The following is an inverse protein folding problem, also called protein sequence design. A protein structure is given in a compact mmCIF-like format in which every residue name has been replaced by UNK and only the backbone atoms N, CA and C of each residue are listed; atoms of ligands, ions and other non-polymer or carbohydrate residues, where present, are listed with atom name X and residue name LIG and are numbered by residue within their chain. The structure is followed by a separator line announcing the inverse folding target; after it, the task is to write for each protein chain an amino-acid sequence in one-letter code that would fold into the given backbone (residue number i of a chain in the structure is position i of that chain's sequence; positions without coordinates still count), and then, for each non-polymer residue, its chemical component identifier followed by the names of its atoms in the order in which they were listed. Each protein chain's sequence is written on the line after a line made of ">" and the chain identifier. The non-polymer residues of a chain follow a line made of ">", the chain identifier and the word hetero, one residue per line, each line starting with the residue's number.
data_IF_423097276041
#
_entry.id   IF_423097276041
#
_cell.length_a   1.000
_cell.length_b   1.000
_cell.length_c   1.000
_cell.angle_alpha   90.00
_cell.angle_beta   90.00
_cell.angle_gamma   90.00
#
_symmetry.space_group_name_H-M   'P 1'
#
loop_
_entity.id
_entity.type
_entity.pdbx_description
1 polymer ?
#
# COMPACT_ATOMS: atom_id res chain seq x y z
N UNK A 1 24.37 85.41 -6.78
CA UNK A 1 22.55 84.73 -6.43
C UNK A 1 22.66 83.76 -7.17
N UNK A 2 23.33 82.82 -6.47
CA UNK A 2 23.13 81.19 -7.17
C UNK A 2 22.31 80.46 -6.34
N UNK A 3 21.63 80.27 -7.66
CA UNK A 3 20.34 78.86 -7.44
C UNK A 3 20.81 77.51 -7.42
N UNK A 4 20.96 76.97 -6.29
CA UNK A 4 20.99 75.82 -6.22
C UNK A 4 19.57 74.54 -6.14
N UNK A 5 19.42 73.88 -7.39
CA UNK A 5 18.32 73.12 -7.38
C UNK A 5 18.59 71.65 -6.70
N UNK A 6 17.40 71.34 -5.92
CA UNK A 6 17.67 69.87 -5.06
C UNK A 6 17.81 68.72 -6.35
N UNK A 7 18.31 67.84 -6.49
CA UNK A 7 18.47 66.49 -6.90
C UNK A 7 17.82 65.51 -6.17
N UNK A 8 16.58 65.14 -6.68
CA UNK A 8 15.23 64.18 -6.56
C UNK A 8 16.31 63.05 -6.33
N UNK A 9 16.89 62.04 -5.57
CA UNK A 9 17.25 60.45 -5.43
C UNK A 9 15.82 59.73 -4.92
N UNK A 10 15.63 59.38 -6.46
CA UNK A 10 14.67 58.26 -6.75
C UNK A 10 15.63 56.81 -5.68
N UNK A 11 15.15 56.24 -4.40
CA UNK A 11 15.73 54.87 -4.39
C UNK A 11 14.65 53.82 -4.86
N UNK A 12 15.26 53.07 -5.53
CA UNK A 12 14.84 52.07 -5.87
C UNK A 12 14.81 51.01 -5.08
N UNK A 13 13.50 51.10 -4.03
CA UNK A 13 13.29 49.62 -3.20
C UNK A 13 13.63 48.19 -4.17
N UNK A 14 14.83 47.42 -4.24
CA UNK A 14 14.51 45.88 -4.82
C UNK A 14 13.64 45.18 -3.22
N UNK A 15 12.18 44.91 -3.83
CA UNK A 15 11.49 44.03 -3.51
C UNK A 15 12.07 42.74 -3.86
N UNK A 16 13.06 41.98 -2.99
CA UNK A 16 13.67 40.65 -2.94
C UNK A 16 12.60 40.09 -2.37
N UNK A 17 11.87 38.92 -3.34
CA UNK A 17 10.95 38.15 -3.09
C UNK A 17 11.84 37.31 -2.65
N UNK A 18 12.09 37.23 -1.31
CA UNK A 18 11.96 35.68 -0.46
C UNK A 18 10.69 34.63 -1.12
N UNK A 19 11.61 33.76 -1.58
CA UNK A 19 11.30 32.82 -1.65
C UNK A 19 11.47 31.92 -0.87
N UNK A 20 10.44 31.81 0.40
CA UNK A 20 10.42 30.26 1.64
C UNK A 20 10.93 29.46 0.63
N UNK A 21 11.91 29.10 0.52
CA UNK A 21 12.33 27.26 0.52
C UNK A 21 11.85 27.05 1.91
N UNK A 22 10.26 26.35 1.82
CA UNK A 22 10.21 25.26 3.01
C UNK A 22 10.68 24.06 2.90
N UNK A 23 11.70 24.29 4.30
CA UNK A 23 12.38 23.19 3.94
C UNK A 23 11.62 21.55 4.46
N UNK A 24 11.99 20.38 3.65
CA UNK A 24 11.47 19.14 4.26
C UNK A 24 12.34 18.53 5.29
N UNK A 25 11.25 18.59 6.73
CA UNK A 25 11.52 17.50 7.68
C UNK A 25 11.81 16.76 8.08
N UNK A 26 12.49 15.57 7.98
CA UNK A 26 11.86 14.05 7.84
C UNK A 26 12.04 14.04 9.31
N UNK A 27 10.71 13.49 8.84
CA UNK A 27 9.75 13.24 10.37
C UNK A 27 9.83 11.53 11.00
N UNK A 28 9.98 10.74 9.49
CA UNK A 28 10.05 9.10 9.76
C UNK A 28 11.11 8.26 9.08
N UNK A 29 11.57 7.70 9.29
CA UNK A 29 12.67 6.39 8.28
C UNK A 29 12.43 5.37 8.43
N UNK A 30 11.92 4.49 7.93
CA UNK A 30 11.43 2.96 7.84
C UNK A 30 13.10 2.16 7.13
N UNK A 31 13.66 1.88 7.95
CA UNK A 31 15.03 1.03 7.03
C UNK A 31 15.52 -0.11 8.19
N UNK A 32 16.78 -1.15 7.63
CA UNK A 32 16.85 -1.92 8.09
C UNK A 32 16.33 -2.50 9.51
N UNK A 33 17.11 -2.90 10.24
CA UNK A 33 16.63 -3.68 11.08
C UNK A 33 15.18 -3.61 12.28
N UNK A 34 15.03 -1.84 12.08
CA UNK A 34 13.85 -1.50 12.66
C UNK A 34 12.58 -1.29 11.59
N UNK A 35 12.92 -1.63 10.80
CA UNK A 35 12.00 -1.34 9.29
C UNK A 35 10.14 -1.62 10.00
N UNK A 36 10.29 -2.77 9.97
CA UNK A 36 8.65 -3.44 10.87
C UNK A 36 8.75 -3.16 12.20
N UNK A 37 8.82 -2.06 12.46
CA UNK A 37 8.34 -2.03 14.17
C UNK A 37 7.49 -0.93 14.18
N UNK A 38 7.49 0.07 13.10
CA UNK A 38 6.14 0.94 13.10
C UNK A 38 4.77 0.65 11.90
N UNK A 39 5.10 -0.44 12.21
CA UNK A 39 3.76 -1.59 10.71
C UNK A 39 2.82 -2.47 12.01
N UNK A 40 1.35 -2.12 11.37
CA UNK A 40 0.40 -3.30 11.82
C UNK A 40 0.31 -4.13 10.62
N UNK A 41 0.53 -5.80 11.11
CA UNK A 41 0.33 -6.65 10.34
C UNK A 41 -1.06 -7.19 10.32
N UNK A 42 -1.81 -7.25 9.16
CA UNK A 42 -3.05 -7.54 9.01
C UNK A 42 -3.60 -8.75 9.31
N UNK A 43 -3.13 -9.81 9.22
CA UNK A 43 -3.34 -11.25 9.89
C UNK A 43 -4.50 -11.69 9.71
N UNK A 44 -5.29 -11.25 8.50
CA UNK A 44 -6.07 -11.93 7.72
C UNK A 44 -6.14 -12.12 6.27
N UNK A 45 -7.36 -13.12 6.16
CA UNK A 45 -7.75 -13.12 4.99
C UNK A 45 -7.88 -11.64 3.93
N UNK A 46 -7.32 -11.38 2.36
CA UNK A 46 -8.22 -10.56 1.70
C UNK A 46 -9.12 -10.53 1.27
N UNK A 47 -10.33 -9.65 2.01
CA UNK A 47 -11.65 -9.22 2.15
C UNK A 47 -11.89 -8.10 1.24
N UNK A 48 -11.23 -7.20 0.92
CA UNK A 48 -11.11 -6.00 0.34
C UNK A 48 -11.07 -6.02 -0.93
N UNK A 49 -10.34 -7.07 -1.52
CA UNK A 49 -10.22 -6.94 -3.40
C UNK A 49 -9.95 -8.51 -3.60
N UNK A 50 -10.82 -9.57 -2.85
CA UNK A 50 -11.15 -10.59 -2.89
C UNK A 50 -9.82 -11.66 -3.38
N UNK A 51 -8.59 -11.21 -2.98
CA UNK A 51 -7.53 -11.68 -3.27
C UNK A 51 -7.46 -13.07 -2.57
N UNK A 52 -6.63 -14.42 -3.54
CA UNK A 52 -6.27 -15.66 -3.11
C UNK A 52 -5.46 -15.44 -2.29
N UNK A 53 -5.22 -15.00 -1.15
CA UNK A 53 -3.78 -14.88 0.08
C UNK A 53 -4.53 -14.75 1.22
N UNK A 54 -3.62 -15.33 2.34
CA UNK A 54 -3.87 -14.91 3.68
C UNK A 54 -3.12 -14.19 3.85
N UNK A 55 -3.16 -12.96 4.34
CA UNK A 55 -1.64 -12.50 5.29
C UNK A 55 -1.63 -12.82 6.53
N UNK A 56 -0.64 -12.73 6.58
CA UNK A 56 -0.21 -12.99 8.22
C UNK A 56 0.14 -12.66 9.08
N UNK A 57 -0.37 -12.55 10.26
CA UNK A 57 0.06 -11.82 11.51
C UNK A 57 1.54 -11.38 11.64
N UNK A 58 1.89 -10.67 12.61
CA UNK A 58 3.76 -10.27 12.72
C UNK A 58 4.65 -11.53 12.96
N UNK A 59 4.04 -12.30 13.88
CA UNK A 59 4.69 -13.29 14.36
C UNK A 59 4.97 -14.32 13.14
N UNK A 60 3.51 -14.55 12.50
CA UNK A 60 3.69 -15.60 11.63
C UNK A 60 4.36 -14.96 10.07
N UNK A 61 4.45 -13.95 10.24
CA UNK A 61 5.21 -13.45 9.10
C UNK A 61 6.85 -13.58 8.86
N UNK A 62 7.44 -13.09 10.27
CA UNK A 62 9.27 -13.53 10.74
C UNK A 62 9.04 -14.94 10.26
N UNK A 63 8.48 -16.30 11.35
CA UNK A 63 8.54 -17.47 11.34
C UNK A 63 8.18 -18.30 10.23
N UNK A 64 7.40 -17.38 9.25
CA UNK A 64 7.64 -18.35 7.77
C UNK A 64 8.64 -17.20 6.92
N UNK A 65 9.17 -16.48 7.28
CA UNK A 65 10.18 -15.88 6.32
C UNK A 65 9.32 -15.05 5.60
N UNK A 66 8.31 -14.45 5.81
CA UNK A 66 7.83 -13.44 4.70
C UNK A 66 8.19 -12.11 5.17
N UNK A 67 8.53 -11.66 5.88
CA UNK A 67 9.72 -10.77 6.35
C UNK A 67 11.23 -10.45 6.35
N UNK A 68 11.72 -10.31 6.50
CA UNK A 68 13.50 -9.87 6.84
C UNK A 68 13.90 -8.97 6.87
N UNK A 69 14.80 -9.07 7.43
CA UNK A 69 16.45 -7.49 6.92
C UNK A 69 17.22 -8.55 6.37
N UNK A 70 17.68 -7.57 5.20
CA UNK A 70 19.25 -8.26 4.40
C UNK A 70 20.45 -7.77 5.06
N UNK A 71 21.33 -8.22 5.21
CA UNK A 71 22.58 -8.47 5.68
C UNK A 71 22.73 -6.66 5.05
N UNK A 72 22.77 -6.14 3.42
CA UNK A 72 22.94 -4.97 3.34
C UNK A 72 22.21 -3.98 4.16
N UNK A 73 20.76 -4.26 4.48
CA UNK A 73 19.88 -3.13 5.69
C UNK A 73 18.76 -3.12 5.17
N UNK A 74 18.52 -3.39 3.63
CA UNK A 74 17.36 -3.62 2.90
C UNK A 74 16.57 -4.70 3.58
N UNK A 75 15.06 -3.81 3.32
CA UNK A 75 13.43 -4.47 4.05
C UNK A 75 13.08 -5.92 3.20
N UNK A 76 12.92 -7.17 3.40
CA UNK A 76 12.05 -7.93 2.32
C UNK A 76 10.28 -8.60 2.76
N UNK A 77 9.36 -8.07 2.25
CA UNK A 77 8.14 -8.48 1.94
C UNK A 77 8.13 -9.47 0.95
N UNK A 78 7.37 -10.77 0.97
CA UNK A 78 7.00 -11.49 -0.13
C UNK A 78 6.26 -12.13 -0.01
N UNK A 79 5.91 -12.81 -1.33
CA UNK A 79 4.42 -14.35 -0.66
C UNK A 79 5.65 -15.73 -0.84
N UNK A 80 4.67 -16.45 -0.28
CA UNK A 80 4.98 -17.37 -0.09
C UNK A 80 5.49 -18.28 -1.02
N UNK A 81 6.51 -18.47 -1.51
CA UNK A 81 7.09 -19.09 -2.31
C UNK A 81 7.93 -21.09 -2.25
N UNK A 82 6.95 -21.33 -0.61
CA UNK A 82 8.50 -22.33 -0.22
C UNK A 82 7.29 -23.66 0.02
N UNK A 83 5.99 -23.22 0.04
CA UNK A 83 4.62 -24.37 0.40
C UNK A 83 4.06 -24.99 -0.62
N UNK A 84 3.52 -26.13 -1.19
CA UNK A 84 2.54 -26.18 -1.72
C UNK A 84 1.15 -26.04 -1.12
N UNK A 85 0.26 -25.34 -2.09
CA UNK A 85 -0.94 -24.99 -1.41
C UNK A 85 -2.33 -25.49 -2.02
N UNK A 86 -2.55 -26.72 -0.70
CA UNK A 86 -3.75 -27.38 -1.58
C UNK A 86 -4.96 -26.48 -2.51
N UNK A 87 -5.85 -27.46 -3.33
CA UNK A 87 -6.77 -27.34 -3.60
C UNK A 87 -8.21 -26.54 -2.69
N UNK A 88 -8.32 -24.91 -2.16
CA UNK A 88 -9.10 -24.57 -1.72
C UNK A 88 -9.06 -23.47 -0.57
N UNK A 89 -7.49 -23.72 -0.71
CA UNK A 89 -6.76 -23.02 0.52
C UNK A 89 -6.48 -21.51 -0.29
N UNK A 90 -5.69 -20.67 0.39
CA UNK A 90 -5.21 -19.57 -0.19
C UNK A 90 -3.63 -19.34 0.30
N UNK A 91 -2.88 -18.96 -0.15
CA UNK A 91 -1.67 -18.89 -0.28
C UNK A 91 -1.09 -17.94 0.49
N UNK A 92 0.17 -17.60 1.61
CA UNK A 92 0.05 -16.86 2.58
C UNK A 92 1.10 -15.77 2.00
N UNK A 93 0.84 -14.58 2.21
CA UNK A 93 1.31 -13.36 1.60
C UNK A 93 1.29 -11.84 3.07
N UNK A 94 1.97 -10.86 2.50
CA UNK A 94 1.90 -9.75 3.60
C UNK A 94 1.19 -9.10 3.35
N UNK A 95 0.31 -8.18 4.63
CA UNK A 95 -0.26 -6.59 3.79
C UNK A 95 0.30 -6.19 5.52
N UNK A 96 0.98 -4.91 5.38
CA UNK A 96 1.36 -4.15 6.80
C UNK A 96 0.22 -2.44 5.95
N UNK A 97 0.62 -1.65 7.13
CA UNK A 97 -0.40 -0.76 7.57
C UNK A 97 0.86 0.36 8.59
N UNK A 98 1.10 1.26 8.27
CA UNK A 98 1.86 2.14 9.08
C UNK A 98 1.03 2.47 10.25
N UNK A 99 1.70 2.20 11.63
CA UNK A 99 1.18 3.08 12.48
C UNK A 99 0.99 4.05 13.04
N UNK A 100 1.28 5.20 11.73
CA UNK A 100 1.44 6.73 11.68
C UNK A 100 0.30 7.18 10.71
N UNK A 101 -0.52 8.25 11.27
CA UNK A 101 -1.03 9.27 10.09
C UNK A 101 -0.30 10.50 9.69
N UNK A 102 -0.10 10.84 8.41
CA UNK A 102 0.72 11.81 7.39
C UNK A 102 -0.03 12.57 7.04
N UNK A 103 -0.16 13.90 7.26
CA UNK A 103 -1.58 14.90 7.08
C UNK A 103 -1.01 15.65 5.92
N UNK A 104 -1.73 16.59 4.83
CA UNK A 104 -1.39 17.53 4.09
C UNK A 104 0.23 18.27 4.27
N UNK A 105 1.02 18.43 3.71
CA UNK A 105 2.19 18.82 3.41
C UNK A 105 3.39 18.02 3.82
N UNK A 106 2.85 16.21 3.64
CA UNK A 106 3.57 15.40 3.82
C UNK A 106 4.28 15.06 2.25
N UNK A 107 5.68 14.39 2.03
CA UNK A 107 6.25 13.92 1.15
C UNK A 107 7.19 12.74 1.55
N UNK A 108 6.56 11.33 1.02
CA UNK A 108 7.13 10.40 0.95
C UNK A 108 8.16 10.26 -0.20
N UNK A 109 9.11 9.36 0.10
CA UNK A 109 10.42 8.84 -0.72
C UNK A 109 10.11 7.37 -0.24
N UNK A 110 10.12 6.60 -1.70
CA UNK A 110 10.41 5.14 -1.39
C UNK A 110 11.37 4.80 -2.09
N UNK A 111 12.58 4.10 -1.45
CA UNK A 111 13.90 4.02 -2.64
C UNK A 111 13.77 2.23 -2.53
N UNK A 112 13.41 1.64 -3.39
CA UNK A 112 13.23 0.15 -4.20
C UNK A 112 14.27 -0.31 -5.09
N UNK A 113 14.62 -1.37 -4.63
CA UNK A 113 15.56 -1.83 -5.33
C UNK A 113 14.70 -3.41 -6.17
N UNK A 114 13.69 -4.29 -5.60
CA UNK A 114 12.75 -5.10 -6.38
C UNK A 114 11.56 -4.52 -5.85
N UNK A 115 10.54 -4.74 -6.81
CA UNK A 115 8.66 -4.62 -6.91
C UNK A 115 8.72 -6.15 -7.27
N UNK A 116 7.69 -6.45 -6.35
CA UNK A 116 6.84 -7.67 -6.77
C UNK A 116 6.32 -8.17 -8.27
N UNK A 117 6.49 -9.21 -9.04
CA UNK A 117 5.74 -9.28 -10.31
C UNK A 117 6.04 -10.83 -10.71
N UNK A 118 4.77 -11.03 -11.49
CA UNK A 118 4.42 -12.43 -11.41
C UNK A 118 3.28 -12.77 -11.82
N UNK A 119 2.54 -14.18 -12.29
CA UNK A 119 1.63 -14.24 -12.86
C UNK A 119 0.45 -14.35 -11.39
N UNK A 120 -0.23 -14.42 -11.33
CA UNK A 120 -1.26 -13.49 -10.40
C UNK A 120 -1.39 -12.42 -9.56
N UNK A 121 0.13 -11.90 -9.73
CA UNK A 121 0.84 -11.34 -8.46
C UNK A 121 0.05 -9.83 -8.30
N UNK A 122 -0.45 -9.11 -7.66
CA UNK A 122 -0.76 -7.67 -7.61
C UNK A 122 -0.08 -7.35 -6.18
N UNK A 123 0.98 -6.14 -6.29
CA UNK A 123 1.65 -5.76 -5.22
C UNK A 123 1.04 -4.25 -5.26
N UNK A 124 1.00 -3.17 -3.94
CA UNK A 124 0.49 -1.99 -4.13
C UNK A 124 1.94 -1.82 -2.90
N UNK A 125 1.78 -0.21 -3.20
CA UNK A 125 2.03 0.64 -1.77
C UNK A 125 1.39 1.62 -2.46
N UNK A 126 0.30 2.20 -1.22
CA UNK A 126 -0.01 3.09 -1.28
C UNK A 126 -0.79 3.77 -0.27
N UNK A 127 -1.72 4.93 0.19
CA UNK A 127 -2.11 4.99 1.31
C UNK A 127 -3.40 5.22 1.02
N UNK A 128 -3.96 5.05 2.24
CA UNK A 128 -5.42 5.27 2.62
C UNK A 128 -5.65 6.44 3.68
N UNK A 129 -7.12 6.97 3.94
CA UNK A 129 -7.54 8.29 5.15
C UNK A 129 -8.22 7.16 5.92
N UNK A 130 -8.32 7.47 6.94
CA UNK A 130 -9.26 6.91 8.25
C UNK A 130 -10.79 6.72 7.11
N UNK A 131 -11.37 5.94 7.89
CA UNK A 131 -12.88 5.22 7.71
C UNK A 131 -12.82 5.34 6.24
N UNK A 132 -11.87 4.57 5.58
CA UNK A 132 -11.55 4.15 4.27
C UNK A 132 -12.84 3.76 3.51
N UNK A 133 -13.57 3.54 2.28
CA UNK A 133 -12.72 4.53 1.55
C UNK A 133 -13.01 6.19 1.62
N UNK A 134 -13.18 6.80 2.44
CA UNK A 134 -14.26 7.98 2.53
C UNK A 134 -12.69 8.86 2.92
N UNK A 135 -11.75 8.79 3.34
CA UNK A 135 -11.00 9.29 3.39
C UNK A 135 -9.80 9.34 2.32
N UNK A 136 -10.34 9.17 1.36
CA UNK A 136 -9.33 8.71 -0.04
C UNK A 136 -8.40 8.03 0.11
N UNK A 137 -8.21 7.26 -1.32
CA UNK A 137 -7.06 6.45 -0.95
C UNK A 137 -6.11 7.26 -2.87
N UNK A 138 -4.54 6.96 -2.43
CA UNK A 138 -3.62 6.89 -3.23
C UNK A 138 -2.50 5.71 -3.34
N UNK A 139 -2.44 5.33 -4.90
CA UNK A 139 -1.76 4.39 -5.39
C UNK A 139 -0.58 4.91 -5.82
N UNK A 140 0.15 4.67 -5.07
CA UNK A 140 1.68 4.86 -5.44
C UNK A 140 2.44 4.10 -6.18
N UNK A 141 2.42 3.01 -6.08
CA UNK A 141 2.81 2.35 -7.51
C UNK A 141 1.89 0.90 -6.94
N UNK A 142 1.12 0.70 -8.32
CA UNK A 142 0.65 -0.80 -8.15
C UNK A 142 0.90 -1.03 -9.81
N UNK A 143 0.18 -2.66 -9.86
CA UNK A 143 -0.08 -3.56 -10.97
C UNK A 143 0.43 -4.62 -10.64
N UNK A 144 -0.40 -5.55 -11.98
CA UNK A 144 -0.62 -6.62 -12.05
C UNK A 144 -0.30 -7.58 -12.74
N UNK A 145 -0.03 -9.25 -12.64
CA UNK A 145 0.52 -9.97 -13.33
C UNK A 145 1.93 -9.69 -13.73
N UNK A 146 2.04 -9.77 -15.18
CA UNK A 146 3.49 -9.31 -15.61
C UNK A 146 3.42 -7.78 -16.50
N UNK A 147 2.31 -7.35 -16.07
CA UNK A 147 2.60 -5.71 -15.84
C UNK A 147 3.98 -4.86 -16.63
N UNK A 148 4.64 -4.57 -17.62
CA UNK A 148 5.81 -3.81 -17.49
C UNK A 148 5.73 -2.16 -16.99
N UNK A 149 4.66 -1.86 -16.46
CA UNK A 149 4.68 -0.42 -16.37
C UNK A 149 3.92 0.32 -14.64
N UNK A 150 4.49 1.02 -14.29
CA UNK A 150 3.13 1.63 -12.95
C UNK A 150 2.76 2.04 -13.43
N UNK A 151 0.98 2.09 -12.86
CA UNK A 151 0.03 2.64 -12.56
C UNK A 151 -0.09 3.34 -11.36
N UNK A 152 -0.54 4.38 -11.04
CA UNK A 152 -0.77 5.77 -10.36
C UNK A 152 -2.34 5.89 -10.25
N UNK A 153 -3.15 5.63 -9.02
CA UNK A 153 -4.54 6.00 -9.31
C UNK A 153 -4.80 6.75 -8.07
N UNK A 154 -6.48 7.29 -7.75
CA UNK A 154 -6.64 7.99 -6.58
C UNK A 154 -8.06 7.60 -6.98
N UNK A 155 -8.66 7.27 -5.46
CA UNK A 155 -9.88 7.15 -5.19
C UNK A 155 -10.51 7.56 -4.36
N UNK A 156 -11.65 8.05 -4.91
CA UNK A 156 -12.27 9.47 -3.80
C UNK A 156 -14.06 9.24 -3.89
N UNK A 157 -14.68 9.78 -2.93
CA UNK A 157 -16.17 10.32 -3.55
C UNK A 157 -16.64 11.04 -4.50
N UNK A 158 -17.81 10.97 -5.06
CA UNK A 158 -17.90 11.75 -6.49
C UNK A 158 -17.50 13.66 -6.27
N UNK A 159 -17.33 13.54 -7.34
CA UNK A 159 -16.93 15.05 -7.78
C UNK A 159 -15.36 15.40 -7.21
N UNK A 160 -14.72 14.67 -7.31
CA UNK A 160 -12.77 14.90 -7.69
C UNK A 160 -12.54 13.91 -8.89
N UNK A 161 -11.96 14.88 -10.00
CA UNK A 161 -11.15 14.04 -11.07
C UNK A 161 -10.09 15.03 -11.76
N UNK A 162 -9.23 13.98 -12.15
CA UNK A 162 -7.98 13.94 -12.95
C UNK A 162 -8.28 14.75 -14.76
N UNK A 163 -7.44 16.29 -14.68
CA UNK A 163 -7.87 16.61 -15.83
C UNK A 163 -6.95 16.54 -16.70
N UNK A 164 -7.66 17.10 -18.16
CA UNK A 164 -6.55 16.43 -19.62
C UNK A 164 -5.70 18.09 -19.23
N UNK A 165 -4.80 17.75 -19.92
CA UNK A 165 -3.62 19.07 -20.24
C UNK A 165 -3.00 19.16 -18.22
N UNK A 166 -3.23 18.72 -17.65
CA UNK A 166 -2.53 18.32 -16.52
C UNK A 166 -1.00 18.71 -16.57
N UNK A 167 -0.06 19.15 -16.06
CA UNK A 167 1.30 19.02 -16.31
C UNK A 167 2.27 17.77 -15.34
N UNK A 168 1.85 17.17 -16.27
CA UNK A 168 2.54 15.46 -16.01
C UNK A 168 3.07 14.66 -17.39
N UNK A 169 3.98 13.44 -16.90
CA UNK A 169 4.95 12.90 -17.94
C UNK A 169 3.74 11.76 -17.98
N UNK A 170 2.83 11.13 -17.42
CA UNK A 170 1.89 10.10 -17.41
C UNK A 170 0.95 10.33 -18.66
N UNK A 171 0.50 8.97 -18.68
CA UNK A 171 -0.77 8.55 -19.79
C UNK A 171 -2.02 8.96 -18.67
N UNK A 172 -2.74 9.77 -18.64
CA UNK A 172 -3.80 9.41 -18.42
C UNK A 172 -5.39 8.69 -18.97
N UNK A 173 -5.30 7.98 -17.72
CA UNK A 173 -6.56 6.97 -18.27
C UNK A 173 -7.87 7.34 -17.36
N UNK A 174 -7.98 7.04 -16.43
CA UNK A 174 -9.60 7.07 -16.20
C UNK A 174 -9.74 8.79 -15.33
N UNK A 175 -10.75 9.57 -15.86
CA UNK A 175 -10.56 11.17 -15.23
C UNK A 175 -11.71 10.98 -14.20
N UNK A 176 -12.47 10.29 -13.70
CA UNK A 176 -13.48 10.52 -12.55
C UNK A 176 -12.48 8.81 -11.34
N UNK A 177 -12.54 9.95 -10.20
CA UNK A 177 -11.58 9.56 -8.91
C UNK A 177 -12.97 8.58 -8.34
N UNK A 178 -14.25 8.59 -8.72
CA UNK A 178 -15.40 7.85 -7.53
C UNK A 178 -15.93 6.51 -8.59
N UNK A 179 -15.24 5.93 -9.75
CA UNK A 179 -15.44 5.23 -10.32
C UNK A 179 -14.44 4.16 -9.87
N UNK A 180 -14.49 2.25 -9.93
CA UNK A 180 -14.11 1.36 -9.05
C UNK A 180 -13.18 1.61 -9.60
N UNK A 181 -11.88 2.19 -11.17
CA UNK A 181 -10.38 2.08 -11.29
C UNK A 181 -10.14 2.91 -10.97
N UNK A 182 -10.84 3.74 -9.89
CA UNK A 182 -10.10 5.41 -10.08
C UNK A 182 -9.98 6.19 -10.70
N UNK A 183 -9.45 7.25 -10.68
CA UNK A 183 -8.42 8.24 -11.53
C UNK A 183 -7.17 7.57 -12.17
N UNK A 184 -6.80 7.18 -13.09
CA UNK A 184 -5.28 6.86 -13.48
C UNK A 184 -4.43 7.12 -14.35
N UNK A 185 -3.08 7.28 -13.86
CA UNK A 185 -1.98 7.84 -14.84
C UNK A 185 -0.93 6.75 -14.89
N UNK A 186 -0.60 6.31 -15.83
CA UNK A 186 0.14 5.43 -16.48
C UNK A 186 1.48 5.79 -16.27
N UNK A 187 2.55 5.17 -16.07
CA UNK A 187 4.28 5.34 -16.59
C UNK A 187 4.36 4.98 -18.18
N UNK A 188 4.84 6.07 -18.45
CA UNK A 188 5.28 6.01 -19.73
C UNK A 188 7.04 5.11 -20.01
N UNK A 189 7.77 4.91 -18.57
CA UNK A 189 8.93 4.09 -19.01
C UNK A 189 8.31 2.77 -18.32
N UNK A 190 9.07 1.82 -19.00
CA UNK A 190 8.63 0.33 -18.83
C UNK A 190 9.57 -0.14 -17.62
N UNK A 191 10.77 0.60 -17.03
CA UNK A 191 11.26 0.44 -15.73
C UNK A 191 10.73 1.04 -14.90
N UNK A 192 9.30 1.05 -15.02
CA UNK A 192 8.49 1.45 -13.56
C UNK A 192 7.99 0.43 -13.05
N UNK A 193 7.99 -0.78 -13.53
CA UNK A 193 7.68 -1.78 -12.97
C UNK A 193 8.18 -3.07 -13.39
N UNK A 194 7.69 -4.22 -12.46
CA UNK A 194 8.35 -5.84 -13.35
C UNK A 194 9.59 -5.93 -13.24
N UNK A 195 9.84 -6.92 -14.44
CA UNK A 195 11.21 -7.30 -14.65
C UNK A 195 11.88 -6.35 -15.28
N UNK A 196 11.40 -5.09 -16.13
CA UNK A 196 12.18 -4.17 -16.34
C UNK A 196 12.60 -3.39 -14.94
N UNK A 197 11.96 -3.04 -14.56
CA UNK A 197 12.42 -2.17 -12.61
C UNK A 197 13.65 -3.20 -12.20
N UNK A 198 13.29 -4.48 -11.89
CA UNK A 198 14.35 -5.47 -11.41
C UNK A 198 16.03 -4.78 -12.19
N UNK A 199 15.19 -5.30 -13.23
CA UNK A 199 16.42 -5.84 -14.32
C UNK A 199 17.46 -3.90 -14.29
N UNK A 200 16.89 -3.21 -14.08
CA UNK A 200 17.05 -1.71 -13.71
C UNK A 200 18.03 -1.72 -12.11
N UNK A 201 17.86 -2.47 -11.48
CA UNK A 201 18.66 -2.22 -10.26
C UNK A 201 17.47 -1.33 -9.29
N UNK A 202 16.49 -1.26 -9.55
CA UNK A 202 15.37 -0.44 -9.09
C UNK A 202 14.70 0.99 -9.55
N UNK A 203 14.52 1.74 -8.46
CA UNK A 203 14.53 3.19 -8.42
C UNK A 203 13.91 3.86 -7.34
N UNK A 204 13.23 4.83 -7.49
CA UNK A 204 12.83 6.01 -6.21
C UNK A 204 11.60 6.18 -6.67
N UNK A 205 11.00 6.07 -6.15
CA UNK A 205 9.76 7.12 -6.12
C UNK A 205 9.49 8.17 -5.02
N UNK A 206 9.03 9.42 -5.39
CA UNK A 206 8.36 10.77 -4.45
C UNK A 206 6.64 10.38 -4.56
N UNK A 207 6.14 10.65 -3.63
CA UNK A 207 4.88 10.94 -3.54
C UNK A 207 4.48 12.29 -2.61
N UNK A 208 3.97 13.50 -2.69
CA UNK A 208 3.57 14.55 -2.10
C UNK A 208 2.28 14.49 -2.04
N UNK A 209 1.47 14.42 -0.52
CA UNK A 209 0.70 14.63 0.03
C UNK A 209 0.29 15.93 0.19
N UNK A 210 -0.07 17.12 -0.61
CA UNK A 210 -0.04 18.72 -0.38
C UNK A 210 -1.38 18.98 -0.71
N UNK A 211 -1.69 20.65 0.29
CA UNK A 211 -2.75 21.47 -0.25
C UNK A 211 -3.12 21.79 -1.27
N UNK A 212 -1.92 21.73 -2.24
CA UNK A 212 -2.03 22.06 -3.86
C UNK A 212 -2.27 20.94 -4.78
N UNK A 213 -2.34 19.79 -3.89
CA UNK A 213 -2.87 18.55 -4.45
C UNK A 213 -1.68 17.37 -4.41
N UNK A 214 -1.87 16.28 -5.18
CA UNK A 214 -1.12 14.74 -4.94
C UNK A 214 -0.16 14.82 -5.94
N UNK A 215 0.79 14.80 -5.76
CA UNK A 215 2.12 14.41 -7.07
C UNK A 215 2.78 13.68 -6.53
N UNK A 216 3.30 12.84 -7.99
CA UNK A 216 3.77 11.44 -7.97
C UNK A 216 4.96 11.25 -8.88
N UNK A 217 6.44 11.29 -8.72
CA UNK A 217 7.70 11.05 -9.37
C UNK A 217 8.03 9.76 -9.46
N UNK A 218 8.95 9.27 -10.60
CA UNK A 218 9.95 7.85 -10.47
C UNK A 218 11.23 8.03 -11.18
N UNK A 219 11.60 7.84 -10.54
CA UNK A 219 13.25 7.96 -10.86
C UNK A 219 13.80 7.02 -10.79
N UNK A 220 14.45 6.18 -12.30
CA UNK A 220 15.12 5.07 -12.72
C UNK A 220 16.34 5.59 -11.84
N UNK A 221 17.27 4.30 -11.08
CA UNK A 221 18.30 4.10 -10.00
C UNK A 221 19.52 5.25 -10.38
N UNK A 222 19.95 5.04 -11.97
CA UNK A 222 20.83 5.58 -12.72
C UNK A 222 20.49 6.69 -13.01
N UNK A 223 19.25 7.78 -12.51
CA UNK A 223 19.01 9.26 -13.36
C UNK A 223 17.79 9.59 -12.13
N UNK A 224 18.47 9.67 -10.79
CA UNK A 224 17.99 10.12 -9.74
C UNK A 224 18.65 11.29 -9.47
N UNK A 225 17.71 12.42 -9.23
CA UNK A 225 18.19 13.77 -8.30
C UNK A 225 19.02 13.86 -7.23
N UNK A 226 20.62 14.84 -7.32
CA UNK A 226 21.34 14.16 -6.09
C UNK A 226 20.45 14.31 -4.76
N UNK A 227 19.82 15.49 -4.83
CA UNK A 227 18.58 15.47 -3.60
C UNK A 227 18.12 14.21 -3.11
N UNK A 228 17.64 13.51 -3.80
CA UNK A 228 16.84 12.02 -3.12
C UNK A 228 17.87 11.11 -2.24
N UNK A 229 19.67 11.31 -2.82
CA UNK A 229 20.19 10.47 -2.13
C UNK A 229 20.30 10.66 -0.81
N UNK A 230 20.56 12.20 -0.22
CA UNK A 230 20.77 12.13 1.17
C UNK A 230 19.51 12.11 1.73
N UNK A 231 20.11 11.67 2.77
CA UNK A 231 19.13 11.65 4.61
C UNK A 231 18.82 12.84 4.71
N UNK A 232 19.49 13.81 4.28
CA UNK A 232 19.30 15.47 5.20
C UNK A 232 18.15 16.02 4.73
N UNK A 233 18.25 17.01 6.08
CA UNK A 233 16.30 18.12 5.32
C UNK A 233 17.04 19.26 4.44
N UNK A 234 17.89 19.41 4.13
CA UNK A 234 18.66 20.90 3.97
C UNK A 234 18.49 20.42 2.28
N UNK A 235 18.50 19.64 1.66
CA UNK A 235 18.70 19.03 0.66
C UNK A 235 17.71 19.20 -0.43
N UNK A 236 16.47 18.43 -0.34
CA UNK A 236 15.19 18.29 -0.92
C UNK A 236 14.95 19.52 -1.28
N UNK A 237 15.15 19.20 -2.81
CA UNK A 237 14.25 20.48 -3.59
C UNK A 237 13.05 20.25 -4.79
N UNK A 238 12.09 19.54 -4.68
CA UNK A 238 11.25 19.39 -5.22
C UNK A 238 11.25 19.76 -6.78
N UNK A 239 11.96 21.25 -6.95
CA UNK A 239 12.01 22.12 -7.63
C UNK A 239 12.73 21.52 -9.19
N UNK A 240 14.09 20.92 -8.63
CA UNK A 240 14.70 20.37 -9.44
C UNK A 240 14.81 18.31 -10.11
N UNK A 241 13.41 18.34 -9.94
CA UNK A 241 13.01 16.96 -10.31
C UNK A 241 11.98 16.80 -11.39
N UNK A 242 12.10 18.02 -12.46
CA UNK A 242 10.55 18.14 -13.62
C UNK A 242 9.56 18.04 -13.36
N UNK A 243 8.82 17.93 -14.09
CA UNK A 243 7.83 17.28 -13.81
C UNK A 243 7.46 16.24 -13.43
N UNK A 244 5.81 15.94 -12.70
CA UNK A 244 5.59 14.84 -12.17
C UNK A 244 5.18 13.61 -13.02
N UNK A 245 5.09 12.68 -12.68
CA UNK A 245 4.68 11.32 -13.35
C UNK A 245 2.94 11.89 -13.20
N UNK A 246 2.69 11.77 -12.51
CA UNK A 246 1.08 11.93 -12.19
C UNK A 246 1.08 13.15 -11.44
N UNK A 247 0.07 13.94 -11.46
CA UNK A 247 -0.26 15.02 -10.83
C UNK A 247 -2.03 15.10 -11.02
N UNK A 248 -2.52 15.50 -9.80
CA UNK A 248 -4.13 15.42 -9.01
C UNK A 248 -4.25 16.91 -8.11
N UNK A 249 -4.35 18.13 -9.22
CA UNK A 249 -4.53 19.22 -8.60
C UNK A 249 -5.27 19.51 -7.86
N UNK A 250 -5.23 20.36 -6.84
CA UNK A 250 -6.31 20.62 -5.76
C UNK A 250 -7.36 21.28 -6.41
N UNK A 251 -7.25 22.24 -7.93
CA UNK A 251 -8.47 22.54 -8.41
C UNK A 251 -9.66 21.46 -8.83
N UNK A 252 -9.20 20.69 -9.62
CA UNK A 252 -10.14 19.54 -9.82
C UNK A 252 -10.64 18.26 -8.65
N UNK A 253 -9.43 18.25 -7.93
CA UNK A 253 -10.07 17.18 -6.41
C UNK A 253 -9.29 18.11 -5.46
N UNK A 254 -10.69 18.73 -4.67
CA UNK A 254 -10.02 19.38 -2.94
C UNK A 254 -9.65 18.23 -2.10
N UNK A 255 -8.23 19.00 -1.87
CA UNK A 255 -7.46 17.91 -0.76
C UNK A 255 -7.89 17.76 0.57
N UNK A 256 -9.05 18.81 1.19
CA UNK A 256 -9.05 19.19 2.39
C UNK A 256 -11.23 18.16 2.28
N UNK A 257 -11.42 18.38 1.13
CA UNK A 257 -13.11 17.80 0.98
C UNK A 257 -12.55 16.56 0.54
N UNK A 258 -11.53 15.29 0.19
CA UNK A 258 -11.64 14.27 -0.18
C UNK A 258 -10.32 13.06 0.28
N UNK A 259 -9.99 14.00 1.03
CA UNK A 259 -8.24 12.79 1.69
C UNK A 259 -8.35 13.85 3.31
N UNK A 260 -8.34 12.57 4.42
CA UNK A 260 -8.34 13.13 5.41
C UNK A 260 -6.34 12.82 5.67
N UNK A 261 -5.27 12.94 6.66
CA UNK A 261 -4.34 12.05 7.10
C UNK A 261 -4.50 10.91 6.60
N UNK A 262 -3.27 10.43 5.92
CA UNK A 262 -2.92 8.88 5.11
C UNK A 262 -2.51 7.86 6.01
N UNK A 263 -1.89 6.48 5.97
CA UNK A 263 -1.52 5.72 6.87
C UNK A 263 -0.88 5.18 5.20
N UNK A 264 0.30 4.60 5.52
CA UNK A 264 0.95 4.21 4.38
C UNK A 264 0.62 2.45 4.63
N UNK A 265 0.53 1.77 2.97
CA UNK A 265 0.33 0.87 3.06
C UNK A 265 1.32 -0.07 2.10
N UNK A 266 1.28 -1.36 2.55
CA UNK A 266 2.40 -2.22 1.67
C UNK A 266 1.68 -3.72 1.30
N UNK A 267 1.88 -4.26 0.72
CA UNK A 267 0.92 -5.23 0.18
C UNK A 267 1.23 -6.60 -1.05
N UNK A 268 0.70 -7.39 -1.14
CA UNK A 268 0.82 -8.27 -1.95
C UNK A 268 -0.06 -9.10 -2.61
N UNK A 269 -1.44 -8.87 -2.52
CA UNK A 269 -2.40 -10.03 -2.91
C UNK A 269 -2.30 -10.25 -4.22
N UNK A 270 -3.29 -11.43 -4.33
CA UNK A 270 -2.86 -12.58 -5.44
C UNK A 270 -4.04 -12.91 -6.67
N UNK A 271 -4.40 -12.88 -7.58
CA UNK A 271 -5.43 -12.37 -8.43
C UNK A 271 -6.75 -11.33 -8.15
N UNK A 272 -7.82 -12.53 -7.53
CA UNK A 272 -8.83 -11.34 -6.90
C UNK A 272 -9.58 -10.34 -7.77
N UNK A 273 -9.68 -8.93 -7.49
CA UNK A 273 -10.51 -8.30 -7.95
C UNK A 273 -10.32 -7.72 -10.00
N UNK A 274 -8.81 -7.34 -9.90
CA UNK A 274 -8.27 -6.77 -10.64
C UNK A 274 -7.27 -8.00 -11.40
N UNK A 275 -6.61 -8.33 -10.67
CA UNK A 275 -5.12 -9.59 -11.29
C UNK A 275 -5.93 -10.55 -11.55
N UNK A 276 -7.01 -10.88 -10.76
CA UNK A 276 -7.61 -12.19 -11.38
C UNK A 276 -8.85 -12.14 -12.45
N UNK A 277 -8.83 -11.00 -13.03
CA UNK A 277 -9.97 -10.77 -14.01
C UNK A 277 -9.63 -11.58 -15.42
N UNK A 278 -10.23 -12.29 -16.10
CA UNK A 278 -9.78 -13.72 -16.77
C UNK A 278 -8.74 -13.11 -18.12
N UNK A 279 -9.62 -11.57 -18.85
CA UNK A 279 -9.32 -11.15 -19.67
C UNK A 279 -7.81 -10.47 -19.69
N UNK A 280 -7.36 -10.09 -18.03
CA UNK A 280 -6.36 -9.12 -17.88
C UNK A 280 -4.81 -10.17 -17.78
N UNK A 281 -5.39 -10.88 -16.89
CA UNK A 281 -4.90 -12.71 -16.59
C UNK A 281 -4.22 -13.24 -17.92
N UNK A 282 -5.38 -13.25 -18.39
CA UNK A 282 -4.83 -14.29 -20.25
C UNK A 282 -4.05 -13.48 -20.59
N UNK A 283 -4.03 -12.08 -20.67
CA UNK A 283 -3.14 -10.92 -21.80
C UNK A 283 -1.99 -11.18 -21.44
N UNK A 284 -1.42 -11.44 -20.05
CA UNK A 284 -0.35 -11.92 -20.11
C UNK A 284 0.22 -13.25 -19.84
N UNK A 285 -0.78 -14.36 -18.64
CA UNK A 285 -0.59 -15.27 -18.36
C UNK A 285 -0.77 -16.50 -18.36
N UNK A 286 -1.52 -16.51 -20.24
CA UNK A 286 -2.24 -17.21 -20.82
C UNK A 286 -1.40 -19.19 -20.41
N UNK A 287 -0.05 -18.78 -20.25
CA UNK A 287 0.97 -19.99 -20.47
C UNK A 287 1.35 -20.48 -19.28
N UNK A 288 0.77 -19.79 -17.74
CA UNK A 288 1.30 -20.36 -16.88
C UNK A 288 0.93 -21.83 -16.31
N UNK A 289 -0.69 -22.32 -16.72
CA UNK A 289 -1.24 -23.06 -16.65
C UNK A 289 -2.25 -23.55 -17.64
N UNK A 290 -3.24 -24.95 -17.62
CA UNK A 290 -3.82 -25.43 -19.09
C UNK A 290 -4.95 -24.54 -18.57
N UNK A 291 -5.96 -23.79 -17.66
CA UNK A 291 -6.99 -23.55 -17.57
C UNK A 291 -6.98 -22.01 -18.23
N UNK A 292 -6.14 -20.91 -17.76
CA UNK A 292 -6.71 -20.26 -17.84
C UNK A 292 -7.78 -19.26 -16.73
N UNK A 293 -7.34 -19.74 -15.63
CA UNK A 293 -8.35 -19.51 -13.91
C UNK A 293 -6.79 -18.96 -13.12
N UNK A 294 -6.82 -17.95 -13.14
CA UNK A 294 -5.41 -17.44 -12.10
C UNK A 294 -5.43 -18.22 -11.07
N UNK A 295 -6.18 -18.85 -9.82
CA UNK A 295 -6.68 -19.33 -8.88
C UNK A 295 -5.77 -20.75 -9.17
N UNK A 296 -6.29 -21.69 -9.88
CA UNK A 296 -5.69 -22.91 -10.42
C UNK A 296 -4.79 -23.23 -10.98
N UNK A 297 -4.54 -22.10 -12.01
CA UNK A 297 -3.07 -22.08 -13.18
C UNK A 297 -1.75 -21.39 -11.47
N UNK A 298 -1.56 -20.39 -10.89
CA UNK A 298 -0.84 -20.42 -10.00
C UNK A 298 -1.16 -20.72 -8.46
N UNK A 299 -1.92 -20.56 -8.28
CA UNK A 299 -2.38 -20.07 -6.31
C UNK A 299 -1.63 -21.55 -5.56
N UNK A 300 -2.67 -22.47 -6.45
CA UNK A 300 -2.77 -23.99 -5.89
C UNK A 300 -1.36 -24.37 -6.35
N UNK A 301 -0.81 -25.30 -5.41
CA UNK A 301 0.06 -26.48 -6.05
C UNK A 301 1.74 -25.83 -5.36
N UNK A 302 2.53 -26.00 -6.05
CA UNK A 302 4.12 -25.69 -5.23
C UNK A 302 4.04 -23.86 -5.85
N UNK A 303 5.08 -23.20 -4.70
CA UNK A 303 5.06 -21.65 -4.76
C UNK A 303 6.42 -21.53 -5.63
N UNK A 304 7.53 -22.63 -5.13
CA UNK A 304 9.16 -22.02 -5.89
C UNK A 304 8.48 -22.45 -7.67
N UNK A 305 9.46 -21.18 -8.13
CA UNK A 305 9.34 -21.07 -9.67
C UNK A 305 8.27 -19.79 -10.37
N UNK A 306 7.09 -20.16 -8.82
CA UNK A 306 5.80 -19.22 -9.67
C UNK A 306 6.03 -17.87 -8.94
N UNK A 307 6.25 -17.58 -7.49
CA UNK A 307 6.34 -16.74 -7.17
C UNK A 307 7.91 -16.16 -6.13
N UNK A 308 8.64 -16.47 -6.57
CA UNK A 308 10.75 -16.02 -6.51
C UNK A 308 10.54 -14.44 -6.63
N UNK A 309 9.62 -14.12 -7.85
CA UNK A 309 9.91 -12.42 -8.07
C UNK A 309 8.79 -11.34 -7.56
N UNK A 310 7.72 -11.96 -6.52
CA UNK A 310 7.03 -11.85 -6.10
C UNK A 310 7.42 -11.57 -4.48
N UNK A 311 8.22 -9.98 -4.42
CA UNK A 311 8.86 -9.52 -2.83
C UNK A 311 9.00 -8.14 -3.44
N UNK A 312 8.81 -7.59 -2.50
CA UNK A 312 9.21 -6.05 -2.66
C UNK A 312 11.26 -6.60 -1.97
N UNK A 313 11.93 -5.61 -2.11
CA UNK A 313 13.21 -5.56 -2.07
C UNK A 313 13.13 -3.73 -1.59
N UNK A 314 13.36 -3.22 -0.16
CA UNK A 314 13.12 -2.13 -0.26
C UNK A 314 14.12 -1.60 0.59
N UNK A 315 14.75 -0.26 0.45
CA UNK A 315 16.17 0.05 0.71
C UNK A 315 15.75 1.00 2.18
N UNK A 316 14.39 2.16 1.79
CA UNK A 316 13.86 2.84 2.79
C UNK A 316 13.15 3.46 2.25
N UNK A 317 12.25 3.65 3.35
CA UNK A 317 10.54 4.72 3.23
C UNK A 317 11.22 6.02 4.46
N UNK A 318 11.17 7.20 3.66
CA UNK A 318 11.22 8.78 4.46
C UNK A 318 10.30 9.39 4.22
N UNK A 319 9.65 9.58 4.99
CA UNK A 319 8.58 10.59 5.35
C UNK A 319 9.00 12.03 5.76
N UNK A 320 8.70 13.30 4.89
CA UNK A 320 9.39 14.48 5.12
C UNK A 320 8.06 15.19 5.13
N UNK A 321 8.00 16.18 6.25
CA UNK A 321 6.78 17.94 6.23
C UNK A 321 7.80 19.24 6.00
N UNK A 322 6.41 19.99 5.27
CA UNK A 322 6.87 21.49 5.05
C UNK A 322 6.81 22.80 6.54
N UNK A 323 6.03 21.59 7.97
CA UNK A 323 6.11 22.50 8.75
C UNK A 323 5.07 21.97 9.62
N UNK A 324 4.90 20.95 10.53
CA UNK A 324 3.72 20.48 11.50
C UNK A 324 2.12 20.45 10.93
N UNK A 325 1.75 19.82 11.74
CA UNK A 325 2.25 18.70 13.05
C UNK A 325 3.03 17.09 12.27
N UNK A 326 3.78 16.69 13.33
CA UNK A 326 4.80 15.58 13.44
C UNK A 326 4.19 14.34 12.60
N UNK A 327 3.54 12.97 12.02
CA UNK A 327 2.82 12.14 12.10
C UNK A 327 2.79 11.47 13.29
N UNK A 328 1.19 11.29 13.49
CA UNK A 328 0.68 10.88 15.16
C UNK A 328 0.40 9.82 14.90
N UNK A 329 1.06 8.87 16.33
CA UNK A 329 0.59 7.32 16.22
C UNK A 329 -0.38 7.34 16.45
N UNK A 330 -1.07 5.72 16.56
CA UNK A 330 -2.24 5.41 16.86
C UNK A 330 -1.73 4.57 18.81
N UNK A 331 -1.09 5.25 19.08
CA UNK A 331 -0.78 4.68 20.63
C UNK A 331 -1.99 4.57 21.13
N UNK A 332 -2.78 2.88 21.46
CA UNK A 332 -3.97 3.25 22.15
C UNK A 332 -3.31 3.07 23.99
N UNK A 333 -3.22 3.78 24.58
CA UNK A 333 -3.05 4.05 25.85
C UNK A 333 -4.44 3.32 26.55
N UNK A 334 -4.48 2.32 26.67
CA UNK A 334 -5.36 1.54 27.67
C UNK A 334 -5.01 1.99 28.95
N UNK A 335 -5.30 3.09 29.64
CA UNK A 335 -4.77 3.92 30.83
C UNK A 335 -5.27 2.63 31.79
N UNK A 336 -4.31 1.47 32.16
CA UNK A 336 -4.85 0.98 33.56
C UNK A 336 -4.72 1.94 34.65
N UNK A 337 -5.87 2.05 35.23
CA UNK A 337 -5.77 3.13 36.53
C UNK A 337 -5.64 2.23 37.44
N UNK A 338 -4.51 1.93 38.04
CA UNK A 338 -4.13 1.25 39.01
C UNK A 338 -4.43 1.69 40.39
N UNK A 339 -5.56 1.92 40.88
CA UNK A 339 -5.70 2.55 41.95
C UNK A 339 -5.04 1.66 43.49
N UNK A 340 -3.68 2.35 43.69
CA UNK A 340 -3.03 1.69 44.99
C UNK A 340 -4.23 1.54 46.81
N UNK A 341 -4.52 0.13 46.91
CA UNK A 341 -4.74 0.25 48.35
C UNK A 341 -3.48 -0.65 48.71
N UNK A 342 -2.80 -0.67 50.04
CA UNK A 342 -1.86 -2.08 50.50
C UNK A 342 -2.46 -2.05 51.57
N UNK A 343 -2.52 -3.41 52.23
CA UNK A 343 -2.34 -3.87 53.60
C UNK A 343 -1.92 -5.49 53.24
N UNK A 344 -0.60 -5.77 54.09
CA UNK A 344 -0.23 -7.19 54.67
C UNK A 344 0.00 -7.19 56.22
N UNK A 345 0.00 -8.32 56.78
CA UNK A 345 0.54 -9.85 56.22
C UNK A 345 -0.01 -11.10 57.31
N UNK A 346 -0.22 -12.52 56.90
CA UNK A 346 -0.43 -13.20 57.80
C UNK A 346 -0.45 -14.90 57.33
N UNK A 347 0.65 -15.49 57.57
CA UNK A 347 0.59 -16.51 56.91
C UNK A 347 0.03 -18.32 58.14
N UNK A 348 0.51 -19.15 58.09
CA UNK A 348 0.38 -20.67 57.13
C UNK A 348 -0.68 -22.05 57.66
N UNK A 349 -0.25 -23.19 56.76
CA UNK A 349 -0.70 -24.44 56.78
C UNK A 349 -1.55 -25.22 56.78
N UNK A 350 -1.11 -26.31 56.30
CA UNK A 350 -1.90 -27.79 56.38
C UNK A 350 -2.90 -28.38 55.29
N UNK A 351 -2.68 -28.95 54.42
CA UNK A 351 -2.03 -30.21 54.27
C UNK A 351 -3.55 -31.56 54.37
N UNK A 352 -3.81 -32.49 53.82
CA UNK A 352 -4.72 -33.67 53.53
C UNK A 352 -5.88 -33.47 52.96
N UNK A 353 -6.39 -34.04 51.66
CA UNK A 353 -5.82 -35.58 51.39
C UNK A 353 -7.29 -36.23 50.88
N UNK A 354 -6.84 -37.12 49.73
CA UNK A 354 -8.08 -37.67 49.01
C UNK A 354 -9.47 -37.61 49.02
N UNK A 355 -10.30 -37.97 47.93
CA UNK A 355 -9.65 -40.02 47.23
C UNK A 355 -11.20 -40.15 46.51
N UNK A 356 -10.80 -40.72 45.61
CA UNK A 356 -12.39 -41.30 44.59
C UNK A 356 -13.40 -40.59 43.85
N UNK A 357 -12.80 -41.18 42.15
CA UNK A 357 -13.14 -42.61 41.63
C UNK A 357 -14.83 -41.96 41.31
N UNK A 358 -15.55 -42.53 40.35
CA UNK A 358 -15.04 -43.76 39.36
C UNK A 358 -16.14 -43.20 37.84
N UNK A 359 -15.50 -44.18 36.95
CA UNK A 359 -15.93 -44.67 35.70
C UNK A 359 -17.38 -43.29 34.95
N UNK A 360 -16.84 -43.18 33.41
CA UNK A 360 -16.61 -43.93 32.08
C UNK A 360 -17.94 -44.76 31.35
N UNK A 361 -18.73 -44.73 30.22
CA UNK A 361 -18.50 -43.88 29.45
C UNK A 361 -20.28 -43.81 28.28
N UNK A 362 -20.17 -43.66 26.80
CA UNK A 362 -20.38 -43.08 26.27
C UNK A 362 -21.82 -43.09 25.26
N UNK A 363 -22.10 -43.27 23.92
CA UNK A 363 -22.29 -43.49 23.02
C UNK A 363 -21.54 -43.18 21.63
N UNK A 364 -21.65 -44.03 20.75
CA UNK A 364 -21.48 -43.79 19.27
C UNK A 364 -22.82 -42.90 18.85
N UNK A 365 -23.32 -42.57 17.82
CA UNK A 365 -22.33 -43.08 16.07
C UNK A 365 -23.17 -43.52 15.13
N UNK A 366 -23.63 -42.86 14.56
CA UNK A 366 -24.29 -43.12 13.04
C UNK A 366 -25.06 -42.57 12.37
N UNK A 367 -24.58 -42.87 11.03
CA UNK A 367 -24.91 -42.61 9.38
C UNK A 367 -26.21 -42.63 9.10
N UNK A 368 -27.24 -41.71 8.21
CA UNK A 368 -28.15 -42.26 7.62
C UNK A 368 -27.89 -41.02 6.58
N UNK A 369 -27.97 -40.81 5.29
CA UNK A 369 -28.26 -41.21 3.99
C UNK A 369 -29.60 -41.14 3.26
N UNK A 370 -29.82 -40.41 2.64
CA UNK A 370 -30.75 -39.85 1.75
C UNK A 370 -30.71 -38.91 0.65
N UNK A 371 -30.63 -39.75 -0.35
CA UNK A 371 -30.87 -38.95 -1.94
C UNK A 371 -32.10 -38.57 -1.88
N UNK A 372 -32.78 -37.25 -2.80
CA UNK A 372 -34.04 -37.02 -3.38
C UNK A 372 -32.83 -35.64 -4.27
N UNK A 373 -33.30 -36.36 -5.64
CA UNK A 373 -33.06 -36.15 -6.96
C UNK A 373 -34.38 -35.38 -7.42
N UNK A 374 -34.83 -33.79 -7.73
CA UNK A 374 -35.80 -33.04 -8.37
C UNK A 374 -35.42 -32.84 -9.91
N UNK A 375 -36.31 -32.59 -10.90
CA UNK A 375 -36.09 -32.88 -12.50
C UNK A 375 -35.76 -31.61 -13.18
N UNK A 376 -35.21 -32.11 -14.14
CA UNK A 376 -34.95 -30.99 -15.23
C UNK A 376 -35.97 -30.33 -15.83
N UNK A 377 -35.54 -29.08 -15.83
CA UNK A 377 -36.26 -27.93 -16.84
C UNK A 377 -35.68 -27.34 -17.41
N UNK A 378 -36.25 -27.42 -18.97
CA UNK A 378 -35.35 -27.06 -20.35
C UNK A 378 -35.12 -25.45 -20.10
N UNK A 379 -34.35 -24.82 -20.79
CA UNK A 379 -33.50 -23.83 -20.99
C UNK A 379 -34.68 -23.04 -21.88
N UNK A 380 -34.59 -21.29 -21.50
CA UNK A 380 -34.78 -20.40 -22.18
C UNK A 380 -34.19 -19.06 -21.50
N UNK A 381 -33.86 -18.10 -22.47
CA UNK A 381 -32.55 -16.92 -22.21
C UNK A 381 -33.34 -16.05 -21.03
N UNK A 382 -32.48 -15.94 -19.81
CA UNK A 382 -32.25 -14.81 -19.02
C UNK A 382 -31.45 -13.65 -19.52
N UNK A 383 -32.25 -12.47 -19.80
CA UNK A 383 -31.00 -11.64 -19.99
C UNK A 383 -30.80 -11.16 -18.63
N UNK A 384 -29.29 -10.99 -18.75
CA UNK A 384 -28.75 -10.42 -17.10
C UNK A 384 -28.95 -8.92 -17.35
N UNK A 385 -29.93 -8.86 -16.51
CA UNK A 385 -30.00 -7.02 -15.77
C UNK A 385 -28.80 -7.34 -14.53
N UNK A 386 -27.65 -6.90 -15.04
CA UNK A 386 -26.93 -6.79 -13.81
C UNK A 386 -27.23 -5.70 -12.49
N UNK A 387 -27.65 -6.58 -11.79
CA UNK A 387 -28.16 -5.34 -10.73
C UNK A 387 -26.93 -4.82 -10.05
N UNK A 388 -26.75 -3.69 -10.24
CA UNK A 388 -25.86 -2.50 -10.08
C UNK A 388 -26.01 -2.44 -8.68
N UNK A 389 -25.55 -3.48 -7.15
CA UNK A 389 -25.03 -2.87 -5.98
C UNK A 389 -23.86 -2.23 -6.23
N UNK A 390 -24.19 -0.77 -6.15
CA UNK A 390 -23.20 0.50 -5.68
C UNK A 390 -22.41 -0.41 -5.09
N UNK A 391 -21.01 -0.70 -5.62
CA UNK A 391 -19.78 -1.17 -4.43
C UNK A 391 -18.76 -0.26 -4.52
N UNK A 392 -19.70 0.12 -2.98
CA UNK A 392 -18.65 1.61 -2.39
C UNK A 392 -17.30 0.54 -1.90
N UNK A 393 -16.29 0.49 -2.87
CA UNK A 393 -14.92 -0.58 -2.07
C UNK A 393 -14.54 0.30 -0.83
#
# INVERSE_FOLDING_TARGET
>A
MTIMRPALFATIAAIVLQSSVHAFDLVREYQGDTFFDDWDFYGFWDNLTNGDVEYLNRQDSFSNELVSTTSSGSAIMRVDNFTNVPSNYKRNSIRITSTHYYDTGSLWVFDIKHLPYGCSVWPSIWTHGDNWPNGGEIDIIEGINLNARNQVAVHTLGGCTHQNGTNELGWAGGADCSTPSGCTVQDPDTRSYGAPFAAAGGGVWAAQYDVAGIFIWFFTRNNMPISLNAKDKSTLDIGEWGPPLAAYPSSSCEMAKYFTPQQLVIDITLCGDWAGVPSLYNATCKNTGPTGICYTDNVIGPGAGKYDNAYFEINAIRAYTTGAPAPTSTSTSASSSSTSTGSSPSTPTGDGGGGDSSNVPPPDGSALGGQAGYPALAALPVAFVAGIVALVI
#
